data_IF_423669994425
#
_entry.id   IF_423669994425
#
_cell.length_a   1.000
_cell.length_b   1.000
_cell.length_c   1.000
_cell.angle_alpha   90.00
_cell.angle_beta   90.00
_cell.angle_gamma   90.00
#
_symmetry.space_group_name_H-M   'P 1'
#
loop_
_entity.id
_entity.type
_entity.pdbx_description
1 polymer ?
#
# COMPACT_ATOMS: atom_id res chain seq x y z
N UNK A 1 -9.77 -8.60 9.42
CA UNK A 1 -7.89 -8.54 9.66
C UNK A 1 -7.63 -9.27 10.94
N UNK A 2 -6.47 -9.85 10.63
CA UNK A 2 -5.54 -10.81 11.81
C UNK A 2 -5.24 -9.93 12.93
N UNK A 3 -5.52 -9.82 14.13
CA UNK A 3 -4.73 -9.45 14.86
C UNK A 3 -3.22 -9.22 15.10
N UNK A 4 -2.55 -8.21 15.75
CA UNK A 4 -1.54 -8.20 15.65
C UNK A 4 -0.46 -9.07 16.66
N UNK A 5 -0.12 -10.16 16.17
CA UNK A 5 1.06 -10.49 16.46
C UNK A 5 2.33 -10.56 17.51
N UNK A 6 2.68 -10.73 18.46
CA UNK A 6 4.20 -9.95 18.82
C UNK A 6 5.03 -10.97 18.15
N UNK A 7 6.10 -10.11 17.57
CA UNK A 7 6.93 -10.50 16.60
C UNK A 7 8.28 -11.77 17.13
N UNK A 8 8.05 -12.21 18.59
CA UNK A 8 9.02 -13.16 19.11
C UNK A 8 8.10 -14.66 19.35
N UNK A 9 6.42 -14.64 19.02
CA UNK A 9 6.10 -15.71 19.45
C UNK A 9 5.89 -16.70 18.49
N UNK A 10 6.39 -16.44 17.06
CA UNK A 10 6.61 -17.09 16.29
C UNK A 10 7.97 -18.73 17.10
N UNK A 11 7.66 -19.71 16.44
CA UNK A 11 8.70 -20.95 16.65
C UNK A 11 9.72 -20.16 15.74
N UNK A 12 10.83 -20.53 15.87
CA UNK A 12 11.81 -20.14 15.00
C UNK A 12 12.31 -21.20 13.93
N UNK A 13 12.62 -20.97 13.09
CA UNK A 13 12.12 -21.48 11.69
C UNK A 13 13.64 -22.79 12.38
N UNK A 14 13.57 -23.71 11.28
CA UNK A 14 14.54 -25.06 11.38
C UNK A 14 16.06 -24.14 11.35
N UNK A 15 16.56 -23.69 10.42
CA UNK A 15 18.08 -22.96 10.19
C UNK A 15 18.08 -22.12 11.31
N UNK A 16 17.90 -21.59 12.33
CA UNK A 16 18.57 -21.12 13.82
C UNK A 16 19.15 -22.13 14.20
N UNK A 17 19.21 -23.68 13.86
CA UNK A 17 20.21 -24.44 14.16
C UNK A 17 21.78 -24.18 13.86
N UNK A 18 21.78 -23.05 13.01
CA UNK A 18 23.18 -22.82 11.96
C UNK A 18 23.46 -21.38 12.96
N UNK A 19 23.16 -21.05 13.78
CA UNK A 19 23.37 -19.96 15.05
C UNK A 19 23.04 -18.50 14.15
N UNK A 20 23.94 -17.69 14.52
CA UNK A 20 23.49 -16.03 13.94
C UNK A 20 25.08 -15.62 13.31
N UNK A 21 25.45 -15.18 11.77
CA UNK A 21 26.05 -15.09 11.45
C UNK A 21 26.78 -13.99 11.77
N UNK A 22 28.35 -13.59 11.85
CA UNK A 22 28.82 -12.26 12.35
C UNK A 22 28.10 -11.18 11.57
N UNK A 23 28.13 -11.50 10.28
CA UNK A 23 27.40 -10.04 9.46
C UNK A 23 26.80 -10.91 7.95
N UNK A 24 25.64 -10.69 7.80
CA UNK A 24 24.85 -11.52 6.64
C UNK A 24 25.99 -11.09 5.53
N UNK A 25 26.12 -12.84 5.09
CA UNK A 25 26.93 -13.02 4.02
C UNK A 25 26.37 -12.14 2.48
N UNK A 26 27.29 -11.45 1.79
CA UNK A 26 27.20 -11.07 0.61
C UNK A 26 27.73 -11.67 -0.28
N UNK A 27 28.43 -13.29 -0.29
CA UNK A 27 29.55 -13.89 -1.18
C UNK A 27 29.30 -15.20 -0.49
N UNK A 28 29.19 -16.64 -1.73
CA UNK A 28 29.29 -17.90 -1.72
C UNK A 28 30.20 -18.15 -0.59
N UNK A 29 31.38 -17.36 -0.32
CA UNK A 29 32.69 -17.86 0.49
C UNK A 29 32.27 -17.48 1.32
N UNK A 30 31.80 -16.89 1.85
CA UNK A 30 31.21 -16.19 3.30
C UNK A 30 29.79 -17.21 3.64
N UNK A 31 28.96 -18.03 2.79
CA UNK A 31 27.76 -18.86 2.88
C UNK A 31 28.44 -19.79 3.39
N UNK A 32 29.43 -20.29 2.87
CA UNK A 32 30.39 -21.57 2.84
C UNK A 32 31.26 -21.57 4.25
N UNK A 33 32.03 -20.50 4.61
CA UNK A 33 31.95 -20.77 5.83
C UNK A 33 31.12 -20.34 7.08
N UNK A 34 29.65 -20.11 6.98
CA UNK A 34 28.99 -19.81 7.76
C UNK A 34 27.99 -21.57 7.83
N UNK A 35 28.92 -22.68 6.79
CA UNK A 35 28.20 -24.05 6.34
C UNK A 35 26.27 -24.06 5.72
N UNK A 36 26.31 -23.16 4.92
CA UNK A 36 25.03 -22.54 4.41
C UNK A 36 25.38 -23.02 3.21
N UNK A 37 24.33 -23.74 2.59
CA UNK A 37 24.06 -24.45 1.50
C UNK A 37 23.22 -23.08 0.18
N UNK A 38 22.42 -22.30 0.73
CA UNK A 38 21.51 -21.30 0.32
C UNK A 38 20.93 -20.46 1.26
N UNK A 39 20.30 -19.14 1.10
CA UNK A 39 19.78 -18.31 1.77
C UNK A 39 18.47 -18.53 1.57
N UNK A 40 17.58 -18.90 2.54
CA UNK A 40 15.85 -18.75 2.89
C UNK A 40 15.90 -17.20 2.01
N UNK A 41 16.27 -16.17 2.64
CA UNK A 41 15.81 -14.87 2.09
C UNK A 41 16.94 -14.04 1.93
N UNK A 42 16.68 -13.08 0.86
CA UNK A 42 18.36 -12.61 -0.04
C UNK A 42 17.50 -10.89 0.51
N UNK A 43 18.29 -10.27 0.94
CA UNK A 43 18.12 -8.55 0.23
C UNK A 43 18.75 -8.00 -0.44
N UNK A 44 18.20 -7.12 -1.56
CA UNK A 44 18.71 -6.49 -2.40
C UNK A 44 18.67 -4.90 -2.07
N UNK A 45 19.98 -4.11 -1.96
CA UNK A 45 19.56 -3.01 -1.26
C UNK A 45 20.68 -1.93 -2.42
N UNK A 46 19.99 -0.55 -2.35
CA UNK A 46 20.70 0.27 -3.06
C UNK A 46 22.00 1.29 -2.33
N UNK A 47 21.63 0.73 -0.87
CA UNK A 47 23.07 1.60 0.01
C UNK A 47 24.49 0.19 0.42
N UNK A 48 25.58 0.64 0.52
CA UNK A 48 26.50 -0.15 0.98
C UNK A 48 25.56 -1.02 2.21
N UNK A 49 26.12 -1.75 2.64
CA UNK A 49 25.78 -3.08 3.73
C UNK A 49 26.84 -2.29 4.66
N UNK A 50 26.00 -1.98 5.65
CA UNK A 50 26.31 -1.53 6.92
C UNK A 50 25.83 -2.06 8.16
N UNK A 51 26.44 -2.83 9.37
CA UNK A 51 25.31 -3.70 10.30
C UNK A 51 25.06 -3.13 11.02
N UNK A 52 24.62 -1.23 11.28
CA UNK A 52 24.12 -0.55 11.95
C UNK A 52 22.58 -0.31 12.33
N UNK A 53 21.39 -0.30 13.52
CA UNK A 53 20.74 0.48 13.67
C UNK A 53 19.77 1.88 12.90
N UNK A 54 20.66 2.27 12.39
CA UNK A 54 20.69 3.12 11.53
C UNK A 54 20.26 3.17 10.07
N UNK A 55 20.44 1.92 9.67
CA UNK A 55 20.35 0.77 8.26
C UNK A 55 18.93 0.02 8.27
N UNK A 56 17.81 0.29 7.96
CA UNK A 56 16.79 -0.36 8.10
C UNK A 56 16.62 -1.45 6.95
N UNK A 57 17.52 -2.35 5.93
CA UNK A 57 17.98 -2.93 5.92
C UNK A 57 18.82 -4.08 6.60
N UNK A 58 19.79 -3.27 6.99
CA UNK A 58 20.11 -4.23 8.39
C UNK A 58 19.19 -4.37 9.13
N UNK A 59 18.68 -3.58 10.05
CA UNK A 59 17.45 -4.20 11.07
C UNK A 59 16.78 -5.07 10.29
N UNK A 60 16.27 -5.21 9.32
CA UNK A 60 14.64 -6.08 8.85
C UNK A 60 16.00 -7.58 8.71
N UNK A 61 17.14 -7.79 7.87
CA UNK A 61 18.32 -9.04 8.12
C UNK A 61 18.08 -9.53 9.54
N UNK A 62 18.74 -8.55 10.70
CA UNK A 62 19.00 -9.46 11.61
C UNK A 62 17.33 -9.43 12.24
N UNK A 63 16.17 -9.32 12.57
CA UNK A 63 14.82 -9.62 12.19
C UNK A 63 14.41 -10.30 12.21
N UNK A 64 15.04 -11.27 10.61
CA UNK A 64 14.82 -12.42 10.16
C UNK A 64 15.71 -13.15 10.54
N UNK A 65 16.80 -12.84 10.61
CA UNK A 65 17.80 -14.16 11.64
C UNK A 65 17.29 -14.37 12.75
N UNK A 66 17.12 -13.36 13.71
CA UNK A 66 16.49 -13.42 14.84
C UNK A 66 15.07 -14.73 14.80
N UNK A 67 14.45 -14.32 13.59
CA UNK A 67 13.21 -15.67 13.52
C UNK A 67 14.07 -16.98 12.68
N UNK A 68 15.26 -16.99 12.78
CA UNK A 68 16.12 -18.60 12.51
C UNK A 68 15.95 -18.66 11.03
N UNK A 69 15.84 -17.43 10.10
CA UNK A 69 15.77 -17.66 8.48
C UNK A 69 17.53 -17.37 8.53
N UNK A 70 18.31 -18.13 7.11
CA UNK A 70 19.06 -17.52 6.79
C UNK A 70 19.66 -16.43 5.87
N UNK A 71 19.72 -15.40 6.05
CA UNK A 71 19.35 -14.25 5.35
C UNK A 71 20.77 -13.82 4.76
N UNK A 72 20.99 -13.31 3.69
CA UNK A 72 21.66 -12.77 2.46
C UNK A 72 21.30 -11.73 2.29
N UNK A 73 22.63 -10.62 1.86
CA UNK A 73 22.86 -9.57 1.02
C UNK A 73 23.02 -9.23 0.13
N UNK A 74 22.47 -8.19 -0.49
CA UNK A 74 23.13 -7.80 -2.07
C UNK A 74 23.27 -6.43 -1.66
N UNK A 75 24.83 -5.81 -1.25
CA UNK A 75 24.37 -4.41 -1.56
C UNK A 75 25.31 -3.99 -3.08
N UNK A 76 24.56 -3.12 -3.62
CA UNK A 76 24.60 -1.98 -4.61
C UNK A 76 24.98 -3.11 -5.23
N UNK A 77 24.14 -4.18 -6.35
CA UNK A 77 24.73 -4.75 -7.39
C UNK A 77 24.61 -3.69 -8.33
N UNK A 78 25.72 -3.91 -9.32
CA UNK A 78 25.34 -3.73 -10.81
C UNK A 78 24.72 -4.06 -11.34
N UNK A 79 23.85 -3.40 -12.06
CA UNK A 79 22.05 -3.43 -12.37
C UNK A 79 22.53 -3.39 -13.86
N UNK A 80 23.97 -3.48 -14.63
CA UNK A 80 23.93 -3.62 -15.86
C UNK A 80 24.00 -5.10 -16.70
N UNK A 81 23.69 -6.00 -15.59
CA UNK A 81 23.84 -7.50 -15.62
C UNK A 81 22.76 -8.40 -14.55
N UNK A 82 22.84 -9.29 -14.58
CA UNK A 82 22.00 -10.10 -13.86
C UNK A 82 22.89 -11.40 -12.84
N UNK A 83 24.23 -10.74 -13.25
CA UNK A 83 25.69 -11.62 -12.51
C UNK A 83 25.71 -11.49 -11.14
N UNK A 84 25.11 -10.16 -10.69
CA UNK A 84 25.37 -9.88 -9.27
C UNK A 84 24.34 -9.96 -8.08
N UNK A 85 22.98 -10.17 -9.14
CA UNK A 85 21.86 -10.94 -7.85
C UNK A 85 22.08 -12.15 -8.15
N UNK A 86 22.46 -13.10 -9.10
CA UNK A 86 22.98 -14.52 -9.05
C UNK A 86 24.07 -15.43 -7.54
N UNK A 87 24.66 -13.75 -7.42
CA UNK A 87 25.76 -13.83 -6.40
C UNK A 87 25.55 -15.16 -5.37
N UNK A 88 24.58 -15.19 -4.77
CA UNK A 88 23.98 -15.79 -3.80
C UNK A 88 23.20 -16.88 -4.23
N UNK A 89 22.78 -16.78 -4.83
CA UNK A 89 21.83 -18.19 -5.85
C UNK A 89 20.14 -17.54 -5.47
N UNK A 90 19.56 -18.89 -5.69
CA UNK A 90 18.54 -18.77 -5.52
C UNK A 90 17.69 -19.01 -3.97
N UNK A 91 17.30 -17.72 -3.22
CA UNK A 91 16.34 -18.09 -2.30
C UNK A 91 15.65 -19.21 -2.07
N UNK A 92 15.78 -19.58 -0.52
CA UNK A 92 14.11 -20.91 -0.66
C UNK A 92 12.75 -19.85 -0.68
N UNK A 93 12.60 -19.01 -0.01
CA UNK A 93 11.35 -17.84 0.24
C UNK A 93 11.07 -16.75 -0.64
N UNK A 94 12.05 -15.81 -0.84
CA UNK A 94 11.64 -14.58 -1.27
C UNK A 94 12.91 -13.59 -1.46
N UNK A 95 12.94 -12.41 -2.24
CA UNK A 95 13.90 -11.35 -2.91
C UNK A 95 13.39 -10.49 -1.54
N UNK A 96 14.15 -9.74 -0.75
CA UNK A 96 13.39 -8.28 -0.04
C UNK A 96 14.41 -7.16 -0.73
N UNK A 97 13.37 -6.13 -1.62
CA UNK A 97 14.40 -5.10 -2.56
C UNK A 97 13.73 -3.79 -1.53
N UNK A 98 14.70 -3.11 -1.34
CA UNK A 98 15.05 -1.94 -1.25
C UNK A 98 15.51 -0.71 -1.91
N UNK A 99 15.57 0.62 -2.11
CA UNK A 99 16.70 1.82 -2.46
C UNK A 99 17.36 1.67 -1.47
N UNK A 100 17.77 1.66 -0.11
CA UNK A 100 18.13 1.83 1.04
C UNK A 100 17.65 2.39 1.98
N UNK A 101 18.25 3.46 3.04
CA UNK A 101 17.86 4.66 3.41
C UNK A 101 17.32 5.60 2.97
N UNK A 102 17.65 6.12 1.60
CA UNK A 102 17.31 7.07 0.94
C UNK A 102 16.23 6.71 -0.03
N UNK A 103 16.19 7.40 -0.68
CA UNK A 103 15.33 7.53 -2.15
C UNK A 103 16.27 7.41 -3.34
N UNK A 104 15.85 6.47 -4.11
CA UNK A 104 17.32 6.95 -4.76
C UNK A 104 17.58 7.93 -6.14
N UNK A 105 16.91 8.69 -6.11
CA UNK A 105 16.53 9.88 -6.76
C UNK A 105 16.94 11.54 -6.01
N UNK A 106 16.76 11.20 -4.70
CA UNK A 106 17.49 12.33 -4.05
C UNK A 106 18.93 11.97 -3.66
N UNK A 107 19.37 10.89 -3.62
CA UNK A 107 20.30 10.23 -3.55
C UNK A 107 21.32 10.84 -4.43
N UNK A 108 21.26 10.82 -5.73
CA UNK A 108 21.40 10.96 -7.33
C UNK A 108 21.13 12.54 -7.39
N UNK A 109 20.49 12.78 -7.26
CA UNK A 109 20.15 14.14 -7.49
C UNK A 109 20.28 15.60 -6.66
N UNK A 110 20.37 17.03 -6.72
CA UNK A 110 19.75 17.99 -6.08
C UNK A 110 18.29 18.55 -6.25
N UNK A 111 17.86 19.37 -5.51
CA UNK A 111 16.46 19.74 -5.75
C UNK A 111 16.57 20.64 -7.20
N UNK A 112 17.58 20.90 -7.56
CA UNK A 112 17.50 21.73 -9.07
C UNK A 112 17.72 20.55 -10.09
N UNK A 113 17.81 19.51 -9.51
CA UNK A 113 18.16 18.29 -10.19
C UNK A 113 19.65 18.12 -11.37
N UNK A 114 20.42 18.74 -10.33
CA UNK A 114 21.94 18.51 -10.48
C UNK A 114 22.20 17.02 -10.09
N UNK A 115 23.21 16.57 -10.83
CA UNK A 115 24.04 15.37 -10.56
C UNK A 115 24.70 15.73 -9.10
N UNK A 116 24.27 14.53 -8.13
CA UNK A 116 25.51 14.88 -7.03
C UNK A 116 26.85 14.28 -7.44
N UNK A 117 28.02 14.58 -6.82
CA UNK A 117 29.16 14.07 -6.87
C UNK A 117 29.43 12.47 -5.99
N UNK A 118 28.90 12.89 -4.90
CA UNK A 118 28.77 11.57 -3.93
C UNK A 118 27.28 11.04 -3.63
N UNK A 119 28.34 10.30 -2.74
CA UNK A 119 26.85 9.29 -2.27
C UNK A 119 26.93 8.96 -0.61
N UNK A 120 26.86 9.14 -0.08
CA UNK A 120 26.51 9.35 1.73
C UNK A 120 26.66 7.52 1.99
N UNK A 121 25.87 7.11 1.10
CA UNK A 121 25.45 5.48 1.49
C UNK A 121 26.08 4.31 0.41
N UNK A 122 27.27 4.99 -0.37
CA UNK A 122 28.40 4.42 -0.90
C UNK A 122 29.41 4.23 -0.14
N UNK A 123 30.22 3.08 -0.72
CA UNK A 123 31.26 2.73 0.49
C UNK A 123 32.54 3.84 -0.67
N UNK A 124 33.37 4.84 0.10
CA UNK A 124 34.42 5.82 -0.85
C UNK A 124 33.26 7.34 -0.75
N UNK A 125 32.44 7.60 -0.91
CA UNK A 125 31.27 8.24 -0.88
C UNK A 125 30.83 8.50 -2.60
N UNK A 126 31.56 7.24 -3.09
CA UNK A 126 31.28 7.51 -4.83
C UNK A 126 29.85 7.57 -5.35
N UNK A 127 29.65 8.30 -6.42
CA UNK A 127 28.24 8.74 -6.74
C UNK A 127 28.19 7.71 -7.77
N UNK A 128 26.57 7.78 -8.19
CA UNK A 128 26.33 6.92 -9.54
C UNK A 128 26.89 5.31 -9.00
N UNK A 129 26.57 4.85 -7.68
CA UNK A 129 26.62 3.15 -7.89
C UNK A 129 25.30 2.59 -7.51
N UNK A 130 24.25 3.35 -7.67
CA UNK A 130 22.63 2.66 -7.81
C UNK A 130 22.14 3.56 -9.06
N UNK A 131 21.07 3.03 -10.01
CA UNK A 131 20.23 3.36 -10.53
C UNK A 131 19.39 4.51 -9.83
N UNK A 132 18.52 4.96 -10.93
CA UNK A 132 17.92 5.74 -10.63
C UNK A 132 16.16 4.81 -10.63
N UNK A 133 15.21 5.55 -9.69
CA UNK A 133 14.28 4.30 -8.77
C UNK A 133 14.43 2.92 -9.05
N UNK A 134 15.62 2.73 -7.89
CA UNK A 134 16.20 1.87 -7.65
C UNK A 134 15.55 0.52 -7.61
N UNK A 135 14.57 0.60 -7.06
CA UNK A 135 13.11 -0.37 -6.02
C UNK A 135 13.27 -1.29 -7.82
N UNK A 136 12.69 -0.72 -8.65
CA UNK A 136 12.02 -0.65 -9.89
C UNK A 136 13.26 -2.01 -10.42
N UNK A 137 14.42 -1.22 -10.56
CA UNK A 137 15.36 -1.55 -11.67
C UNK A 137 16.11 -3.08 -10.89
N UNK A 138 15.75 -3.19 -9.64
CA UNK A 138 16.37 -4.08 -9.03
C UNK A 138 15.53 -5.56 -8.83
N UNK A 139 14.05 -4.91 -8.90
CA UNK A 139 13.09 -6.01 -8.66
C UNK A 139 12.87 -6.30 -10.57
N UNK A 140 13.01 -5.77 -11.28
CA UNK A 140 13.37 -6.40 -13.12
C UNK A 140 14.36 -7.47 -12.87
N UNK A 141 16.08 -7.11 -12.50
CA UNK A 141 17.00 -7.85 -12.35
C UNK A 141 16.75 -8.86 -11.85
N UNK A 142 16.36 -8.83 -10.64
CA UNK A 142 15.87 -10.47 -9.52
C UNK A 142 14.72 -11.00 -10.93
N UNK A 143 13.84 -10.60 -11.01
CA UNK A 143 12.59 -11.25 -11.69
C UNK A 143 13.27 -11.91 -13.23
N UNK A 144 14.20 -11.29 -14.00
CA UNK A 144 14.90 -11.44 -14.98
C UNK A 144 15.89 -13.41 -14.06
N UNK A 145 16.48 -12.79 -13.46
CA UNK A 145 17.47 -13.97 -12.85
C UNK A 145 16.74 -15.04 -12.22
N UNK A 146 15.61 -14.98 -11.51
CA UNK A 146 14.68 -15.35 -11.07
C UNK A 146 13.28 -15.34 -11.02
N UNK A 147 12.84 -15.98 -12.25
CA UNK A 147 11.11 -15.43 -12.39
C UNK A 147 10.21 -16.26 -11.52
N UNK A 148 10.39 -17.34 -10.96
CA UNK A 148 9.38 -18.22 -9.95
C UNK A 148 9.76 -17.58 -8.86
N UNK A 149 10.18 -16.83 -7.92
CA UNK A 149 10.94 -16.34 -6.97
C UNK A 149 10.02 -14.95 -6.47
N UNK A 150 9.29 -15.25 -5.43
CA UNK A 150 8.56 -13.90 -4.94
C UNK A 150 9.48 -12.83 -4.66
N UNK A 151 8.67 -11.63 -5.33
CA UNK A 151 9.74 -10.08 -5.14
C UNK A 151 8.48 -9.58 -3.81
N UNK A 152 9.56 -9.23 -3.18
CA UNK A 152 8.45 -8.28 -1.77
C UNK A 152 9.70 -6.74 -1.75
N UNK A 153 8.69 -5.52 -2.24
CA UNK A 153 9.38 -4.62 -2.29
C UNK A 153 9.53 -3.47 -0.55
N UNK A 154 10.28 -2.98 -0.04
CA UNK A 154 9.98 -2.08 0.77
C UNK A 154 10.91 -1.13 0.60
N UNK A 155 10.32 -0.45 1.90
CA UNK A 155 11.54 1.11 2.16
C UNK A 155 10.80 2.26 1.90
N UNK A 156 11.67 3.51 1.82
CA UNK A 156 11.38 4.73 1.57
C UNK A 156 10.55 4.75 0.56
N UNK A 157 11.50 4.58 -0.46
CA UNK A 157 11.07 4.32 -2.35
C UNK A 157 10.23 3.75 -2.68
N UNK A 158 9.87 2.84 -2.11
CA UNK A 158 8.40 1.47 -2.11
C UNK A 158 7.34 2.43 -1.28
N UNK A 159 7.81 2.48 -0.25
CA UNK A 159 6.47 2.93 0.34
C UNK A 159 6.17 4.23 -0.25
N UNK A 160 6.66 5.04 0.04
CA UNK A 160 6.32 6.57 -0.85
C UNK A 160 5.05 6.48 -1.79
N UNK A 161 5.28 5.59 -2.89
CA UNK A 161 4.77 5.30 -4.15
C UNK A 161 3.38 4.19 -4.07
N UNK A 162 3.10 3.93 -3.25
CA UNK A 162 2.30 3.06 -2.76
C UNK A 162 0.93 2.98 -3.64
N UNK A 163 0.61 4.12 -4.03
CA UNK A 163 -0.59 4.03 -5.03
C UNK A 163 -0.20 5.19 -6.15
N UNK A 164 -1.27 5.49 -6.95
CA UNK A 164 -0.58 7.03 -8.03
C UNK A 164 -0.03 7.90 -6.95
N UNK A 165 1.21 8.51 -7.42
CA UNK A 165 2.16 9.35 -6.85
C UNK A 165 2.54 10.30 -7.76
N UNK A 166 2.30 11.94 -7.97
CA UNK A 166 3.21 12.84 -8.49
C UNK A 166 4.59 12.50 -8.28
N UNK A 167 5.51 12.16 -9.36
CA UNK A 167 6.87 12.22 -9.24
C UNK A 167 7.34 13.62 -9.92
N UNK A 168 8.15 14.12 -8.93
CA UNK A 168 8.63 15.60 -9.40
C UNK A 168 9.93 15.61 -9.95
N UNK A 169 10.84 14.03 -10.50
CA UNK A 169 11.23 14.55 -11.36
C UNK A 169 11.18 14.64 -12.70
N UNK A 170 9.43 14.03 -13.45
CA UNK A 170 9.56 14.09 -14.22
C UNK A 170 8.34 14.80 -14.49
N UNK A 171 7.40 15.49 -13.61
CA UNK A 171 6.49 16.65 -13.44
C UNK A 171 5.68 15.28 -14.23
N UNK A 172 5.34 13.87 -13.64
CA UNK A 172 4.37 13.72 -13.95
C UNK A 172 3.50 12.63 -12.83
N UNK A 173 2.16 12.32 -12.65
CA UNK A 173 1.53 11.50 -11.85
C UNK A 173 1.99 10.31 -12.09
N UNK A 174 2.28 9.61 -11.65
CA UNK A 174 3.22 7.77 -12.16
C UNK A 174 2.07 7.32 -11.50
N UNK A 175 1.92 5.60 -12.03
CA UNK A 175 1.37 4.59 -11.39
C UNK A 175 1.64 4.21 -9.87
N UNK A 176 1.25 3.16 -9.29
CA UNK A 176 1.83 2.45 -8.35
C UNK A 176 3.42 1.82 -8.83
N UNK A 177 4.04 1.99 -7.47
CA UNK A 177 5.43 1.28 -8.24
C UNK A 177 5.23 -0.26 -7.92
N UNK A 178 4.35 -0.61 -7.54
CA UNK A 178 3.57 -2.24 -7.81
C UNK A 178 4.00 -2.58 -9.00
N UNK A 179 3.12 -2.13 -9.93
CA UNK A 179 2.86 -1.91 -11.45
C UNK A 179 4.29 -2.45 -11.84
N UNK A 180 4.99 -0.83 -11.17
CA UNK A 180 6.00 -0.83 -12.53
C UNK A 180 7.32 -1.94 -11.99
N UNK A 181 7.75 -2.33 -11.25
CA UNK A 181 8.50 -2.77 -10.22
C UNK A 181 8.23 -4.54 -10.77
N UNK A 182 6.80 -4.92 -11.14
CA UNK A 182 6.06 -6.06 -11.13
C UNK A 182 6.32 -7.16 -9.73
N UNK A 183 6.71 -6.31 -8.55
CA UNK A 183 6.61 -7.16 -7.43
C UNK A 183 5.09 -7.71 -6.77
N UNK A 184 5.47 -8.75 -5.97
CA UNK A 184 4.43 -9.40 -5.84
C UNK A 184 3.56 -9.02 -4.39
N UNK A 185 4.32 -8.27 -3.44
CA UNK A 185 4.00 -7.82 -2.31
C UNK A 185 5.03 -6.43 -2.01
N UNK A 186 4.23 -5.28 -1.58
CA UNK A 186 4.61 -3.74 -0.88
C UNK A 186 4.55 -4.21 0.53
N UNK A 187 5.91 -3.80 1.43
CA UNK A 187 5.63 -3.30 2.56
C UNK A 187 6.03 -2.42 2.68
N UNK A 188 4.83 -1.74 4.03
CA UNK A 188 5.04 0.36 4.42
C UNK A 188 4.94 0.41 5.40
N UNK A 189 5.51 1.49 6.33
CA UNK A 189 5.48 1.92 7.55
C UNK A 189 6.34 1.07 8.19
N UNK A 190 6.40 0.86 8.93
CA UNK A 190 7.55 -0.12 10.44
C UNK A 190 7.06 -1.67 9.61
N UNK A 191 8.41 -2.25 9.12
CA UNK A 191 8.03 -3.63 8.46
C UNK A 191 8.30 -4.74 9.20
N UNK A 192 9.13 -4.77 10.37
CA UNK A 192 9.56 -5.58 10.95
C UNK A 192 8.40 -7.18 11.31
N UNK A 193 6.89 -6.56 11.70
CA UNK A 193 5.85 -7.57 12.08
C UNK A 193 5.69 -8.07 10.25
N UNK A 194 5.71 -7.48 9.47
CA UNK A 194 5.09 -7.94 7.85
C UNK A 194 6.20 -9.02 7.72
N UNK A 195 7.59 -8.48 7.15
CA UNK A 195 8.22 -9.38 7.24
C UNK A 195 8.67 -10.73 7.86
N UNK A 196 8.58 -10.34 9.27
CA UNK A 196 8.16 -12.14 9.79
C UNK A 196 6.84 -12.60 9.13
N UNK A 197 5.84 -12.34 9.33
CA UNK A 197 4.73 -13.34 9.19
C UNK A 197 4.67 -13.69 7.54
N UNK A 198 5.25 -13.05 6.67
CA UNK A 198 4.92 -13.34 5.25
C UNK A 198 6.35 -14.59 5.14
N UNK A 199 7.75 -14.22 5.80
CA UNK A 199 8.23 -15.24 5.67
C UNK A 199 7.82 -16.72 6.56
N UNK A 200 7.47 -16.47 7.55
CA UNK A 200 6.53 -17.47 8.40
C UNK A 200 5.76 -18.12 7.44
N UNK A 201 4.87 -17.39 6.94
CA UNK A 201 3.57 -18.05 5.96
C UNK A 201 4.42 -18.44 4.77
N UNK A 202 5.44 -18.13 3.71
CA UNK A 202 6.04 -18.75 2.83
C UNK A 202 6.43 -20.01 3.48
N UNK A 203 7.70 -19.90 4.13
CA UNK A 203 7.99 -21.22 4.97
C UNK A 203 6.86 -22.43 5.23
N UNK A 204 5.81 -21.81 5.36
CA UNK A 204 4.90 -23.28 5.38
C UNK A 204 4.23 -23.72 4.07
N UNK A 205 4.50 -23.05 3.33
CA UNK A 205 4.09 -23.05 1.81
C UNK A 205 2.87 -22.31 1.27
N UNK A 206 2.66 -21.36 2.01
CA UNK A 206 1.74 -20.90 1.78
C UNK A 206 2.08 -19.86 0.44
N UNK A 207 1.39 -19.70 -0.67
CA UNK A 207 1.70 -19.10 -1.86
C UNK A 207 1.53 -17.77 -1.45
N UNK A 208 2.11 -16.43 -2.17
CA UNK A 208 3.00 -14.95 -1.47
C UNK A 208 1.39 -14.18 -2.39
N UNK A 209 0.60 -15.00 -2.93
CA UNK A 209 -0.88 -14.05 -3.59
C UNK A 209 -2.03 -14.71 -2.81
N UNK A 210 -2.13 -15.14 -1.90
CA UNK A 210 -3.02 -15.09 -0.57
C UNK A 210 -2.80 -14.52 0.34
N UNK A 211 -1.39 -13.95 0.74
CA UNK A 211 -0.82 -13.20 1.59
C UNK A 211 -1.84 -11.47 1.36
N UNK A 212 -3.25 -12.19 1.91
CA UNK A 212 -3.70 -10.47 1.43
C UNK A 212 -4.42 -9.96 2.23
N UNK A 213 -4.02 -10.11 3.61
CA UNK A 213 -5.05 -10.00 4.81
C UNK A 213 -3.86 -9.52 6.33
N UNK A 214 -2.90 -8.85 5.41
CA UNK A 214 -1.93 -8.66 6.37
C UNK A 214 -1.88 -6.48 6.65
N UNK A 215 -1.69 -6.18 7.61
CA UNK A 215 -1.52 -4.84 7.42
C UNK A 215 0.00 -3.81 7.51
N UNK A 216 -0.12 -2.86 7.18
CA UNK A 216 1.06 -2.63 6.69
C UNK A 216 1.57 -2.97 4.80
N UNK A 217 0.62 -3.45 4.10
CA UNK A 217 1.39 -4.45 3.17
C UNK A 217 0.30 -3.64 1.90
N UNK A 218 0.91 -4.03 0.57
CA UNK A 218 -0.19 -3.18 -0.16
C UNK A 218 -0.02 -4.83 -1.85
N UNK A 219 -0.93 -4.74 -2.39
CA UNK A 219 -0.29 -6.09 -3.59
C UNK A 219 -1.78 -5.65 -4.58
N UNK A 220 -1.65 -6.03 -5.61
CA UNK A 220 -2.32 -5.95 -7.21
C UNK A 220 -3.15 -7.11 -7.04
N UNK A 221 -4.61 -6.92 -7.76
CA UNK A 221 -5.63 -8.15 -7.44
C UNK A 221 -6.85 -7.55 -8.37
N UNK A 222 -7.33 -8.40 -9.48
CA UNK A 222 -8.47 -8.08 -10.11
C UNK A 222 -10.06 -7.81 -9.21
N UNK A 223 -10.22 -6.62 -9.28
CA UNK A 223 -11.68 -6.20 -8.76
C UNK A 223 -11.62 -6.15 -7.37
N UNK A 224 -12.74 -5.72 -6.62
CA UNK A 224 -12.83 -5.72 -5.01
C UNK A 224 -13.73 -7.16 -4.76
N UNK A 225 -13.25 -7.85 -3.45
CA UNK A 225 -14.17 -9.39 -3.28
C UNK A 225 -15.18 -8.93 -3.06
N UNK A 226 -16.66 -9.92 -3.44
CA UNK A 226 -17.68 -9.37 -2.67
C UNK A 226 -17.84 -9.25 -1.44
N UNK A 227 -16.95 -9.88 -0.85
CA UNK A 227 -16.99 -9.85 0.74
C UNK A 227 -17.33 -8.61 1.90
N UNK A 228 -16.58 -7.78 0.64
CA UNK A 228 -15.96 -6.18 1.32
C UNK A 228 -17.08 -5.33 0.74
N UNK A 229 -17.55 -4.89 1.99
CA UNK A 229 -18.19 -2.99 1.26
C UNK A 229 -16.88 -2.16 0.93
N UNK A 230 -17.57 -1.50 -0.51
CA UNK A 230 -17.00 -0.81 -1.01
C UNK A 230 -17.54 0.71 -0.70
N UNK A 231 -16.61 1.76 0.08
CA UNK A 231 -16.63 2.93 0.18
C UNK A 231 -16.30 3.94 -1.10
N UNK A 232 -17.40 4.28 -2.31
CA UNK A 232 -17.02 5.25 -3.05
C UNK A 232 -16.52 6.31 -2.59
N UNK A 233 -15.44 6.63 -2.60
CA UNK A 233 -14.71 8.18 -2.70
C UNK A 233 -13.99 8.88 -4.27
N UNK A 234 -14.62 8.28 -5.55
CA UNK A 234 -14.12 8.43 -6.58
C UNK A 234 -14.70 10.09 -7.45
N UNK A 235 -15.49 10.24 -6.37
CA UNK A 235 -15.83 11.98 -6.68
C UNK A 235 -16.08 13.14 -5.61
N UNK A 236 -15.22 14.31 -5.95
CA UNK A 236 -15.08 15.31 -4.73
C UNK A 236 -16.26 15.46 -4.09
N UNK A 237 -16.46 15.91 -2.79
CA UNK A 237 -17.15 16.12 -1.90
C UNK A 237 -17.79 16.87 -2.17
N UNK A 238 -19.15 17.06 -2.16
CA UNK A 238 -19.52 18.39 -1.76
C UNK A 238 -19.54 19.36 -1.00
N UNK A 239 -19.46 20.23 -0.98
CA UNK A 239 -19.31 21.49 -0.05
C UNK A 239 -20.50 21.43 0.90
N UNK A 240 -20.74 20.70 2.36
CA UNK A 240 -22.24 20.65 3.09
C UNK A 240 -22.02 21.70 4.29
N UNK A 241 -23.11 21.78 5.09
CA UNK A 241 -23.00 22.20 6.66
C UNK A 241 -21.71 21.63 7.42
N UNK A 242 -21.02 22.15 8.34
CA UNK A 242 -20.00 21.51 9.43
C UNK A 242 -20.78 20.75 10.36
N UNK A 243 -20.45 19.44 10.33
CA UNK A 243 -20.72 18.33 11.21
C UNK A 243 -20.81 19.35 12.77
N UNK A 244 -21.41 19.46 13.55
CA UNK A 244 -21.77 19.81 14.99
C UNK A 244 -20.72 19.28 15.84
N UNK A 245 -20.19 19.99 16.50
CA UNK A 245 -18.82 19.03 17.54
C UNK A 245 -19.43 18.44 17.80
N UNK A 246 -19.98 17.01 18.51
CA UNK A 246 -20.57 16.62 19.42
C UNK A 246 -19.86 16.65 20.94
N UNK A 247 -20.71 16.96 21.42
CA UNK A 247 -20.65 17.43 22.99
C UNK A 247 -20.03 16.54 23.39
N UNK A 248 -18.98 16.24 24.22
CA UNK A 248 -18.81 15.17 24.78
C UNK A 248 -18.93 14.87 26.08
N UNK A 249 -19.68 15.34 26.83
CA UNK A 249 -20.71 15.32 27.98
C UNK A 249 -22.25 15.24 27.57
N UNK A 250 -22.48 14.98 26.53
CA UNK A 250 -23.98 14.58 25.94
C UNK A 250 -24.43 12.92 26.66
N UNK A 251 -24.74 13.16 27.64
CA UNK A 251 -25.16 11.90 28.16
C UNK A 251 -26.42 11.24 26.94
N UNK A 252 -25.68 10.10 26.99
CA UNK A 252 -26.79 9.16 25.55
C UNK A 252 -27.71 8.62 26.32
N UNK A 253 -29.14 8.85 26.44
CA UNK A 253 -29.62 8.56 27.36
C UNK A 253 -30.19 7.01 26.64
N UNK A 254 -30.47 6.10 27.46
CA UNK A 254 -31.16 4.81 26.52
C UNK A 254 -32.16 5.09 25.57
N UNK A 255 -31.32 4.37 24.23
CA UNK A 255 -32.34 4.56 22.84
C UNK A 255 -33.57 3.77 22.98
N UNK A 256 -34.01 4.87 22.80
CA UNK A 256 -36.22 4.11 22.34
C UNK A 256 -35.62 4.43 20.92
N UNK A 257 -36.64 3.10 21.04
CA UNK A 257 -36.90 3.05 18.79
C UNK A 257 -38.26 3.98 18.64
N UNK A 258 -38.08 4.79 17.80
CA UNK A 258 -38.86 6.13 17.40
C UNK A 258 -39.70 5.55 16.21
N UNK A 259 -40.62 5.07 16.43
CA UNK A 259 -41.67 4.68 15.34
C UNK A 259 -42.06 5.54 14.35
N UNK A 260 -42.47 5.44 13.70
CA UNK A 260 -42.82 6.63 12.50
C UNK A 260 -44.24 7.43 12.54
N UNK A 261 -44.45 8.53 11.99
CA UNK A 261 -45.66 8.73 11.58
C UNK A 261 -45.95 10.30 12.22
N UNK A 262 -45.91 11.35 11.21
CA UNK A 262 -47.22 12.24 11.45
C UNK A 262 -46.91 13.85 11.72
N UNK A 263 -46.99 14.64 10.69
CA UNK A 263 -46.13 15.97 10.63
C UNK A 263 -47.47 16.74 12.07
N UNK A 264 -47.10 18.01 12.24
CA UNK A 264 -48.28 18.43 12.96
C UNK A 264 -48.67 19.98 12.53
N UNK A 265 -49.92 20.36 11.53
CA UNK A 265 -50.50 21.44 11.06
C UNK A 265 -49.98 22.55 11.23
N UNK A 266 -50.38 23.53 9.61
CA UNK A 266 -50.08 24.89 10.01
C UNK A 266 -51.21 25.85 10.60
N UNK A 267 -50.78 26.93 11.42
CA UNK A 267 -52.49 28.13 11.54
C UNK A 267 -51.37 29.13 11.64
N UNK A 268 -52.07 30.66 11.45
CA UNK A 268 -52.83 30.91 10.66
C UNK A 268 -52.29 32.43 10.16
N UNK A 269 -52.69 32.85 9.09
CA UNK A 269 -53.18 33.88 8.63
C UNK A 269 -52.68 35.31 8.46
N UNK A 270 -52.72 36.27 7.21
CA UNK A 270 -53.21 37.21 6.94
C UNK A 270 -53.33 37.76 5.53
N UNK A 271 -54.57 37.67 5.24
CA UNK A 271 -55.21 38.52 3.92
C UNK A 271 -53.92 38.84 2.84
N UNK A 272 -55.17 38.18 1.65
CA UNK A 272 -55.29 39.14 0.35
C UNK A 272 -55.86 38.03 -0.75
N UNK A 273 -56.48 37.86 -1.04
CA UNK A 273 -57.78 37.40 -2.18
C UNK A 273 -57.75 38.68 -3.44
N UNK A 274 -58.09 39.00 -4.58
CA UNK A 274 -58.15 37.49 -5.64
C UNK A 274 -57.32 37.61 -7.11
N UNK A 275 -57.05 36.63 -7.80
CA UNK A 275 -56.90 36.97 -9.18
C UNK A 275 -56.73 35.27 -10.36
N UNK A 276 -58.05 34.66 -10.57
CA UNK A 276 -58.23 33.40 -11.74
C UNK A 276 -57.39 33.00 -12.22
N UNK A 277 -57.42 31.82 -12.31
CA UNK A 277 -57.18 30.85 -13.47
C UNK A 277 -57.34 30.77 -15.11
N UNK A 278 -57.18 30.49 -16.13
CA UNK A 278 -57.52 28.92 -16.61
C UNK A 278 -56.38 27.85 -16.69
N UNK A 279 -57.46 26.93 -16.88
CA UNK A 279 -55.87 25.64 -17.61
C UNK A 279 -56.19 25.69 -19.27
N UNK A 280 -54.99 24.50 -19.29
CA UNK A 280 -54.90 24.12 -20.42
C UNK A 280 -53.35 22.73 -20.05
N UNK A 281 -54.37 21.64 -20.75
CA UNK A 281 -54.38 20.75 -21.41
C UNK A 281 -53.00 20.39 -22.40
N UNK A 282 -52.50 18.87 -22.66
CA UNK A 282 -52.50 18.26 -23.48
C UNK A 282 -50.65 18.05 -23.34
N UNK A 283 -49.69 17.11 -23.79
CA UNK A 283 -49.82 15.79 -24.17
C UNK A 283 -48.24 15.31 -24.11
N UNK A 284 -48.01 13.81 -23.94
CA UNK A 284 -47.97 12.77 -24.27
C UNK A 284 -46.94 12.77 -25.77
N UNK A 285 -45.84 12.63 -25.49
CA UNK A 285 -44.89 11.75 -26.35
C UNK A 285 -43.85 11.07 -25.49
N UNK A 286 -44.14 9.45 -26.50
CA UNK A 286 -42.82 8.05 -26.24
C UNK A 286 -41.74 8.38 -27.08
N UNK A 287 -40.44 8.40 -26.21
CA UNK A 287 -39.80 6.81 -26.11
C UNK A 287 -38.85 6.43 -27.36
N UNK A 288 -37.56 6.67 -26.59
CA UNK A 288 -36.61 5.91 -27.32
C UNK A 288 -35.53 5.17 -26.84
N UNK A 289 -35.62 3.73 -26.40
CA UNK A 289 -34.84 3.59 -25.35
C UNK A 289 -33.38 1.97 -26.12
N UNK A 290 -32.79 2.34 -25.88
CA UNK A 290 -31.33 1.77 -26.25
C UNK A 290 -30.99 0.66 -25.19
N UNK A 291 -30.53 -0.79 -25.34
CA UNK A 291 -30.50 -2.01 -24.35
C UNK A 291 -28.93 -2.06 -23.86
N UNK A 292 -28.77 -1.52 -22.51
CA UNK A 292 -27.91 -1.79 -21.66
C UNK A 292 -27.57 -3.21 -21.31
N UNK A 293 -26.16 -3.61 -21.35
CA UNK A 293 -25.82 -4.79 -20.88
C UNK A 293 -25.76 -5.09 -19.38
N UNK A 294 -25.47 -6.54 -19.09
CA UNK A 294 -25.51 -6.75 -17.55
C UNK A 294 -24.45 -6.77 -16.84
N UNK A 295 -24.93 -5.45 -15.69
CA UNK A 295 -23.96 -4.81 -14.90
C UNK A 295 -23.87 -6.17 -13.70
N UNK A 296 -23.33 -7.11 -13.33
CA UNK A 296 -22.95 -7.80 -11.96
C UNK A 296 -22.92 -6.78 -10.90
N UNK A 297 -23.61 -7.16 -10.34
CA UNK A 297 -24.36 -6.12 -8.85
C UNK A 297 -23.49 -5.99 -7.72
N UNK A 298 -22.32 -5.11 -7.79
CA UNK A 298 -21.56 -4.22 -6.93
C UNK A 298 -22.88 -3.51 -6.11
N UNK A 299 -22.76 -3.35 -4.67
CA UNK A 299 -24.08 -2.86 -4.27
C UNK A 299 -22.79 -1.18 -3.84
N UNK A 300 -22.95 -0.40 -5.02
CA UNK A 300 -22.73 0.53 -4.94
C UNK A 300 -22.49 1.64 -3.56
N UNK A 301 -22.39 2.00 -2.35
CA UNK A 301 -22.79 2.99 -1.60
C UNK A 301 -22.14 4.13 -2.13
N UNK A 302 -23.13 4.79 -2.51
CA UNK A 302 -22.97 6.57 -2.47
C UNK A 302 -22.67 6.81 -1.35
N UNK A 303 -21.78 7.68 -1.17
CA UNK A 303 -21.58 8.49 0.30
C UNK A 303 -22.83 9.00 1.04
N UNK A 304 -23.30 8.35 1.67
CA UNK A 304 -23.85 9.11 3.09
C UNK A 304 -22.57 9.40 4.13
N UNK A 305 -22.20 10.02 4.19
CA UNK A 305 -20.97 10.53 5.45
C UNK A 305 -21.68 9.65 6.44
N UNK A 306 -22.69 9.02 7.06
CA UNK A 306 -23.13 7.96 7.77
C UNK A 306 -22.70 6.38 7.24
N UNK A 307 -21.72 6.12 6.91
CA UNK A 307 -21.62 4.55 6.98
C UNK A 307 -21.49 4.14 8.16
N UNK A 308 -22.68 3.55 9.39
CA UNK A 308 -23.09 3.54 10.15
C UNK A 308 -22.09 2.63 10.62
N UNK A 309 -20.98 2.81 11.53
CA UNK A 309 -20.22 1.83 12.10
C UNK A 309 -19.87 0.78 11.43
N UNK A 310 -20.17 0.06 9.91
CA UNK A 310 -19.99 -0.76 9.33
C UNK A 310 -17.89 -1.20 9.92
N UNK A 311 -18.08 -2.55 10.28
CA UNK A 311 -17.29 -3.44 10.64
C UNK A 311 -15.93 -2.80 9.71
N UNK A 312 -15.05 -2.01 9.99
CA UNK A 312 -13.56 -1.38 9.57
C UNK A 312 -13.06 -2.42 9.09
N UNK A 313 -13.01 -3.33 9.81
CA UNK A 313 -12.22 -4.68 9.23
C UNK A 313 -12.99 -5.05 7.59
N UNK A 314 -13.72 -4.94 7.07
CA UNK A 314 -14.66 -5.85 6.15
C UNK A 314 -15.58 -4.67 5.14
N UNK A 315 -14.82 -3.28 4.85
CA UNK A 315 -14.89 -1.98 4.28
C UNK A 315 -13.57 -1.32 3.98
N UNK A 316 -13.34 -1.29 2.38
CA UNK A 316 -12.52 -0.69 1.89
C UNK A 316 -13.20 0.76 1.30
N UNK A 317 -12.12 1.57 0.83
CA UNK A 317 -12.36 3.35 0.26
C UNK A 317 -11.82 3.40 -1.12
N UNK A 318 -13.08 3.19 -2.04
CA UNK A 318 -12.61 3.07 -3.86
C UNK A 318 -11.66 4.55 -3.96
N UNK A 319 -10.32 4.94 -3.97
CA UNK A 319 -10.18 6.03 -4.78
C UNK A 319 -10.31 6.12 -5.89
N UNK A 320 -10.15 7.71 -6.48
CA UNK A 320 -10.30 7.50 -7.83
C UNK A 320 -8.99 7.18 -8.78
N UNK A 321 -9.45 6.67 -9.72
CA UNK A 321 -8.64 5.77 -10.84
C UNK A 321 -6.98 6.35 -10.70
N UNK A 322 -6.09 5.82 -10.84
CA UNK A 322 -4.74 6.22 -11.89
C UNK A 322 -4.77 6.97 -13.11
N UNK A 323 -5.91 6.94 -14.02
CA UNK A 323 -6.19 7.67 -15.21
C UNK A 323 -6.98 8.89 -14.97
N UNK A 324 -8.23 8.93 -13.82
CA UNK A 324 -8.64 10.39 -13.78
C UNK A 324 -7.55 11.11 -12.67
N UNK A 325 -6.89 10.49 -11.84
CA UNK A 325 -5.97 11.49 -11.23
C UNK A 325 -4.75 12.02 -11.78
N UNK A 326 -4.51 11.46 -13.17
CA UNK A 326 -3.61 11.59 -13.74
C UNK A 326 -3.52 13.24 -14.72
N UNK A 327 -4.78 13.01 -14.94
CA UNK A 327 -5.84 13.87 -15.47
C UNK A 327 -6.22 15.65 -15.12
N UNK A 328 -6.49 15.06 -14.01
CA UNK A 328 -7.02 16.19 -12.91
C UNK A 328 -6.06 16.16 -11.39
N UNK A 329 -5.93 17.35 -11.12
CA UNK A 329 -5.27 17.98 -10.38
C UNK A 329 -6.10 18.00 -9.02
N UNK A 330 -7.42 18.44 -9.18
CA UNK A 330 -8.19 18.03 -8.07
C UNK A 330 -9.00 16.48 -7.56
N UNK A 331 -8.72 16.19 -8.76
CA UNK A 331 -8.96 14.17 -8.29
C UNK A 331 -7.62 13.87 -7.63
N UNK A 332 -6.62 13.85 -8.23
CA UNK A 332 -5.38 14.00 -7.18
C UNK A 332 -5.35 14.41 -5.88
N UNK A 333 -5.60 15.58 -5.57
CA UNK A 333 -5.76 16.51 -4.38
C UNK A 333 -6.67 15.48 -3.47
N UNK A 334 -7.41 15.44 -3.96
CA UNK A 334 -8.75 14.37 -3.16
C UNK A 334 -8.20 13.27 -2.66
N UNK A 335 -7.79 12.37 -3.71
CA UNK A 335 -7.01 11.21 -3.71
C UNK A 335 -6.14 11.54 -2.26
N UNK A 336 -5.00 12.14 -2.30
CA UNK A 336 -3.73 12.29 -1.62
C UNK A 336 -4.39 12.82 0.07
N UNK A 337 -5.46 13.60 0.01
CA UNK A 337 -6.14 13.76 1.09
C UNK A 337 -6.93 12.98 1.95
N UNK A 338 -7.19 11.77 1.16
CA UNK A 338 -7.83 10.32 2.04
C UNK A 338 -7.13 9.64 2.13
N UNK A 339 -5.71 9.27 1.26
CA UNK A 339 -4.64 8.35 2.15
C UNK A 339 -4.19 8.93 3.33
N UNK A 340 -4.10 10.36 3.38
CA UNK A 340 -3.64 10.81 4.78
C UNK A 340 -4.23 10.57 5.78
N UNK A 341 -5.60 10.83 5.65
CA UNK A 341 -6.85 10.58 6.72
C UNK A 341 -6.55 8.97 7.18
N UNK A 342 -6.63 8.10 5.84
CA UNK A 342 -5.96 6.71 6.76
C UNK A 342 -4.70 6.25 6.87
N UNK A 343 -3.98 6.92 7.65
CA UNK A 343 -2.65 6.86 7.77
C UNK A 343 -2.80 6.46 9.34
N UNK A 344 -3.65 6.66 10.12
CA UNK A 344 -3.87 6.55 11.63
C UNK A 344 -4.23 5.08 11.72
N UNK A 345 -3.23 4.08 12.63
CA UNK A 345 -3.33 2.33 12.78
C UNK A 345 -4.50 1.96 13.10
N UNK A 346 -4.99 2.78 14.23
CA UNK A 346 -6.20 2.77 15.22
C UNK A 346 -7.77 2.96 14.31
N UNK A 347 -8.03 3.47 13.10
CA UNK A 347 -8.97 3.53 12.88
C UNK A 347 -9.02 3.83 11.19
N UNK A 348 -7.93 3.56 10.65
CA UNK A 348 -7.54 3.43 9.25
C UNK A 348 -8.81 2.17 8.30
N UNK A 349 -9.45 2.37 7.34
CA UNK A 349 -9.81 1.40 6.64
C UNK A 349 -8.71 1.13 5.52
N UNK A 350 -8.83 -0.24 4.83
CA UNK A 350 -8.03 -0.65 3.34
C UNK A 350 -8.64 0.51 2.43
N UNK A 351 -7.67 0.76 1.45
CA UNK A 351 -7.62 1.44 0.17
C UNK A 351 -7.93 0.63 -1.08
N UNK A 352 -8.47 0.95 -1.87
CA UNK A 352 -8.03 0.54 -3.12
C UNK A 352 -8.35 1.99 -4.32
N UNK A 353 -7.19 1.49 -5.46
CA UNK A 353 -6.70 2.36 -6.78
C UNK A 353 -7.26 1.36 -8.11
N UNK A 354 -8.10 1.71 -8.81
CA UNK A 354 -8.17 1.78 -9.84
C UNK A 354 -6.91 1.95 -11.15
N UNK A 355 -5.71 0.68 -11.70
CA UNK A 355 -5.03 1.59 -12.78
C UNK A 355 -5.01 0.22 -13.87
N UNK A 356 -6.05 1.19 -14.81
CA UNK A 356 -5.98 0.46 -16.01
C UNK A 356 -6.81 -0.55 -15.68
N UNK A 357 -6.66 -2.51 -15.91
CA UNK A 357 -7.93 -3.05 -15.47
C UNK A 357 -7.47 -3.95 -14.03
N UNK A 358 -6.45 -3.62 -13.54
CA UNK A 358 -6.18 -3.94 -11.76
C UNK A 358 -6.60 -3.37 -10.80
N UNK A 359 -6.77 -3.27 -9.94
CA UNK A 359 -6.81 -3.09 -8.57
C UNK A 359 -5.56 -2.72 -7.59
N UNK A 360 -5.21 -2.07 -7.36
CA UNK A 360 -4.09 -1.69 -6.19
C UNK A 360 -4.88 -1.26 -5.24
N UNK A 361 -4.34 -2.71 -3.95
CA UNK A 361 -5.06 -2.93 -2.86
C UNK A 361 -3.91 -2.72 -1.66
N UNK A 362 -4.45 -1.50 -0.67
CA UNK A 362 -3.55 -1.36 -0.27
C UNK A 362 -4.18 -1.51 2.03
N UNK A 363 -3.99 -2.38 2.30
CA UNK A 363 -4.49 -2.64 3.72
C UNK A 363 -4.11 -1.82 4.11
N UNK A 364 -4.38 -1.81 5.49
CA UNK A 364 -4.60 -0.90 6.62
C UNK A 364 -3.14 -0.45 7.19
N UNK A 365 -2.52 0.63 7.99
CA UNK A 365 -1.26 0.65 8.02
C UNK A 365 -0.58 -0.25 9.31
N UNK A 366 1.02 -0.60 9.55
CA UNK A 366 0.82 -1.28 10.94
C UNK A 366 0.37 -0.99 12.16
N UNK A 367 0.25 -1.61 13.18
CA UNK A 367 0.02 -0.99 14.58
C UNK A 367 1.67 -1.05 14.52
N UNK A 368 1.94 -0.09 15.86
CA UNK A 368 3.17 0.22 16.34
C UNK A 368 3.67 -1.34 16.66
N UNK A 369 5.09 -1.70 17.21
CA UNK A 369 5.48 -2.65 17.75
C UNK A 369 5.22 -2.09 19.26
N UNK A 370 4.54 -2.51 20.46
CA UNK A 370 4.49 -2.86 21.52
C UNK A 370 4.77 -3.51 22.37
#
# INVERSE_FOLDING_TARGET
MLPARNIFSYRKYWAARFGTAPFLPMSRAEMDALGWDSCDIILVTGDAYVDHPSFGMAIIGRVLEAQGFRVGIIAQPDWHSTADFERLGRPNLFFGITAGNMDSMVNRYTSDRRIRRDDAYTPGGEGGRRPDRSVIVYSQRVREAFKDVPVIVGGIEASLRRIAHFDYWSEKVRRSILLDAKADLLVYGNGERQIVEIAHRLAKGEPIESITNLRGTAFVRPGTPPEWTEIDSTTIDSPGPLEPPLDPYAMQGPSRPAAGCSAPPPARADASMPAQAPAGKDSGEAGHAAPAAPQSAVRVVKFHREVPNRDRGASVIRLPSFEAVRDDPVLYAHASRILHLESNPGNARALVQRHGTLDVWLNPPPLPLT
#
